data_IF_617642749425
#
_entry.id   IF_617642749425
#
_cell.length_a   1.000
_cell.length_b   1.000
_cell.length_c   1.000
_cell.angle_alpha   90.00
_cell.angle_beta   90.00
_cell.angle_gamma   90.00
#
_symmetry.space_group_name_H-M   'P 1'
#
loop_
_entity.id
_entity.type
_entity.pdbx_description
1 polymer ?
#
# COMPACT_ATOMS: atom_id res chain seq x y z
N UNK A 1 -12.57 3.42 15.98
CA UNK A 1 -12.92 5.37 16.13
C UNK A 1 -12.65 5.80 15.18
N UNK A 2 -12.84 6.96 14.53
CA UNK A 2 -13.00 7.77 13.89
C UNK A 2 -11.36 8.33 13.49
N UNK A 3 -10.43 8.20 12.31
CA UNK A 3 -9.33 8.68 11.72
C UNK A 3 -9.68 10.00 11.78
N UNK A 4 -9.18 10.63 13.46
CA UNK A 4 -9.20 12.23 13.11
C UNK A 4 -8.20 12.87 13.10
N UNK A 5 -6.91 12.43 13.03
CA UNK A 5 -5.74 12.83 13.04
C UNK A 5 -4.62 12.46 11.77
N UNK A 6 -3.94 13.45 11.41
CA UNK A 6 -3.00 13.02 10.23
C UNK A 6 -1.97 11.68 10.44
N UNK A 7 -1.55 11.59 11.69
CA UNK A 7 -0.51 10.50 11.79
C UNK A 7 -1.41 8.93 12.30
N UNK A 8 -2.58 8.70 11.76
CA UNK A 8 -3.05 7.51 12.06
C UNK A 8 -3.02 6.94 11.07
N UNK A 9 -2.90 5.29 11.20
CA UNK A 9 -2.81 4.42 10.14
C UNK A 9 -3.82 4.72 9.32
N UNK A 10 -4.78 4.99 9.49
CA UNK A 10 -6.43 4.68 8.55
C UNK A 10 -5.87 5.63 7.45
N UNK A 11 -5.54 7.07 8.38
CA UNK A 11 -5.42 8.32 7.51
C UNK A 11 -4.42 8.38 6.74
N UNK A 12 -2.99 7.58 6.43
CA UNK A 12 -2.28 7.71 6.49
C UNK A 12 -2.45 6.74 4.95
N UNK A 13 -3.11 5.53 5.01
CA UNK A 13 -3.56 4.70 3.92
C UNK A 13 -4.41 5.18 3.17
N UNK A 14 -5.37 5.88 3.68
CA UNK A 14 -6.40 6.39 2.51
C UNK A 14 -5.43 7.38 1.95
N UNK A 15 -4.87 8.23 2.25
CA UNK A 15 -3.87 9.62 1.53
C UNK A 15 -3.51 8.86 0.69
N UNK A 16 -2.17 7.72 0.63
CA UNK A 16 -1.63 6.88 -0.34
C UNK A 16 -2.26 6.06 -0.86
N UNK A 17 -4.09 6.04 -0.79
CA UNK A 17 -4.61 5.10 -1.80
C UNK A 17 -5.15 6.20 -3.15
N UNK A 18 -5.34 7.28 -1.91
CA UNK A 18 -5.87 8.84 -2.78
C UNK A 18 -5.57 8.93 -4.12
N UNK A 19 -3.67 9.73 -3.39
CA UNK A 19 -2.67 10.03 -4.14
C UNK A 19 -2.30 8.96 -5.38
N UNK A 20 -2.62 7.95 -6.06
CA UNK A 20 -2.39 6.68 -6.53
C UNK A 20 -3.97 6.46 -7.58
N UNK A 21 -4.72 7.60 -8.36
CA UNK A 21 -5.92 7.64 -8.58
C UNK A 21 -5.65 5.77 -10.06
N UNK A 22 -7.10 5.15 -9.25
CA UNK A 22 -7.56 3.83 -10.19
C UNK A 22 -6.61 2.98 -9.97
N UNK A 23 -5.01 3.06 -9.76
CA UNK A 23 -3.71 2.03 -9.81
C UNK A 23 -3.89 1.16 -8.78
N UNK A 24 -3.91 2.10 -7.38
CA UNK A 24 -3.31 1.51 -6.22
C UNK A 24 -4.41 0.24 -6.12
N UNK A 25 -3.58 -1.04 -5.15
CA UNK A 25 -4.13 -1.88 -5.28
C UNK A 25 -3.73 -2.82 -3.49
N UNK A 26 -4.28 -3.33 -3.02
CA UNK A 26 -3.86 -3.65 -1.30
C UNK A 26 -3.38 -5.37 -1.68
N UNK A 27 -1.95 -5.36 -1.01
CA UNK A 27 -1.83 -6.38 -1.02
C UNK A 27 -1.79 -7.14 0.50
N UNK A 28 -2.05 -8.37 1.33
CA UNK A 28 -1.64 -8.35 2.30
C UNK A 28 -0.85 -9.61 2.17
N UNK A 29 0.09 -9.14 3.02
CA UNK A 29 1.16 -10.55 3.71
C UNK A 29 1.45 -11.47 4.64
N UNK A 30 2.08 -12.31 5.44
CA UNK A 30 2.08 -12.62 6.27
C UNK A 30 3.04 -11.25 7.37
N UNK A 31 3.41 -10.46 6.77
CA UNK A 31 4.18 -9.39 7.57
C UNK A 31 3.50 -8.51 7.64
N UNK A 32 2.88 -7.93 6.63
CA UNK A 32 2.43 -6.24 6.37
C UNK A 32 1.62 -6.40 5.52
N UNK A 33 0.27 -5.05 5.75
CA UNK A 33 -0.78 -4.54 4.44
C UNK A 33 0.09 -3.63 3.45
N UNK A 34 0.36 -3.83 2.53
CA UNK A 34 0.71 -2.39 1.76
C UNK A 34 -0.29 -2.02 0.53
N UNK A 35 0.16 -0.96 0.16
CA UNK A 35 -0.42 -0.29 -0.70
C UNK A 35 0.10 -0.04 -2.19
N UNK A 36 0.08 -1.14 -3.24
CA UNK A 36 1.15 -1.58 -4.04
C UNK A 36 0.74 -0.40 -5.11
N UNK A 37 1.25 -0.02 -6.18
CA UNK A 37 1.36 0.95 -7.44
C UNK A 37 1.92 -0.04 -8.40
N UNK A 38 1.57 0.56 -9.99
CA UNK A 38 2.63 0.18 -10.85
C UNK A 38 3.81 1.28 -10.54
N UNK A 39 4.73 0.59 -11.45
CA UNK A 39 6.13 1.48 -10.87
C UNK A 39 6.01 3.08 -11.98
N UNK A 40 5.17 2.40 -12.99
CA UNK A 40 5.23 3.93 -14.12
C UNK A 40 4.62 5.54 -13.73
N UNK A 41 4.12 4.48 -11.91
CA UNK A 41 3.58 5.96 -11.48
C UNK A 41 4.60 6.58 -10.32
N UNK A 42 5.73 5.69 -9.90
CA UNK A 42 6.38 6.01 -9.09
C UNK A 42 7.58 7.78 -9.47
N UNK A 43 7.68 7.69 -10.84
CA UNK A 43 8.63 8.19 -11.50
C UNK A 43 8.05 10.07 -11.55
N UNK A 44 6.80 10.32 -11.47
CA UNK A 44 6.55 11.64 -11.67
C UNK A 44 6.82 12.43 -10.45
N UNK A 45 7.27 12.26 -9.42
CA UNK A 45 7.66 12.34 -7.98
C UNK A 45 9.29 12.88 -7.87
N UNK A 46 10.14 12.37 -8.51
CA UNK A 46 11.52 12.47 -8.39
C UNK A 46 12.40 13.59 -9.16
N UNK A 47 11.34 14.94 -10.20
CA UNK A 47 12.10 15.61 -11.22
C UNK A 47 12.11 17.02 -10.63
N UNK A 48 12.57 17.32 -9.66
CA UNK A 48 12.80 18.19 -8.94
C UNK A 48 14.08 18.49 -8.69
N UNK A 49 15.23 18.96 -9.17
CA UNK A 49 16.75 19.90 -8.69
C UNK A 49 17.89 19.09 -9.58
N UNK A 50 17.68 19.84 -10.75
CA UNK A 50 19.40 20.15 -11.50
C UNK A 50 20.11 20.59 -11.36
N UNK A 51 21.03 20.46 -10.55
CA UNK A 51 21.82 21.82 -10.35
C UNK A 51 23.70 21.12 -11.09
N UNK A 52 24.21 21.27 -11.63
CA UNK A 52 25.35 21.88 -11.80
C UNK A 52 26.67 20.71 -11.77
N UNK A 53 27.40 20.75 -13.04
CA UNK A 53 29.07 20.53 -12.88
C UNK A 53 29.70 19.25 -13.45
N UNK A 54 30.25 19.77 -14.35
CA UNK A 54 31.68 19.10 -15.27
C UNK A 54 32.09 17.44 -14.61
N UNK A 55 32.10 16.61 -15.66
CA UNK A 55 32.95 15.11 -16.08
C UNK A 55 32.33 14.36 -17.23
N UNK A 56 32.30 14.81 -18.18
CA UNK A 56 31.76 14.38 -19.74
C UNK A 56 32.06 12.35 -19.45
N UNK A 57 33.06 12.14 -18.97
CA UNK A 57 33.46 10.23 -19.61
C UNK A 57 32.62 9.22 -18.44
N UNK A 58 32.40 9.87 -17.36
CA UNK A 58 32.08 8.97 -16.37
C UNK A 58 30.58 8.80 -16.51
N UNK A 59 30.17 9.88 -16.88
CA UNK A 59 28.47 9.78 -17.18
C UNK A 59 28.32 9.21 -18.45
N UNK A 60 28.92 8.39 -18.91
CA UNK A 60 28.20 7.75 -20.38
C UNK A 60 27.80 6.14 -20.06
N UNK A 61 28.78 5.64 -19.02
CA UNK A 61 29.09 4.06 -18.15
C UNK A 61 28.12 4.28 -17.44
N UNK A 62 27.99 5.26 -16.82
CA UNK A 62 26.99 5.65 -15.52
C UNK A 62 25.52 5.53 -15.98
N UNK A 63 25.46 6.05 -17.62
CA UNK A 63 24.07 6.71 -18.17
C UNK A 63 24.22 4.94 -18.63
N UNK A 64 24.80 4.63 -19.30
CA UNK A 64 24.31 3.35 -20.03
C UNK A 64 24.08 2.24 -18.49
N UNK A 65 24.42 2.16 -17.39
CA UNK A 65 24.07 1.17 -16.09
C UNK A 65 22.92 1.95 -15.69
N UNK A 66 22.77 3.05 -15.61
CA UNK A 66 21.25 3.56 -15.12
C UNK A 66 20.23 3.21 -16.44
N UNK A 67 20.77 3.21 -17.48
CA UNK A 67 19.89 3.17 -18.64
C UNK A 67 19.53 1.78 -19.09
N UNK A 68 20.43 0.45 -18.18
CA UNK A 68 20.38 -0.70 -18.53
C UNK A 68 19.77 -0.73 -17.23
N UNK A 69 19.50 -0.39 -16.10
CA UNK A 69 18.32 -0.47 -15.03
C UNK A 69 17.40 0.03 -15.29
N UNK A 70 16.85 0.95 -15.66
CA UNK A 70 16.01 1.63 -16.34
C UNK A 70 15.62 0.77 -17.22
N UNK A 71 15.85 0.07 -18.64
CA UNK A 71 15.15 -0.77 -19.15
C UNK A 71 15.40 -2.11 -18.16
N UNK A 72 16.04 -2.63 -17.21
CA UNK A 72 15.92 -3.40 -16.36
C UNK A 72 14.05 -3.48 -15.85
N UNK A 73 13.79 -2.24 -15.20
CA UNK A 73 12.59 -1.74 -14.62
C UNK A 73 11.70 -1.17 -15.65
N UNK A 74 11.53 -0.72 -16.59
CA UNK A 74 10.95 -0.87 -17.72
C UNK A 74 10.24 -1.64 -18.15
N UNK A 75 10.68 -2.64 -17.36
CA UNK A 75 9.48 -3.83 -17.42
C UNK A 75 7.94 -3.05 -17.50
N UNK A 76 7.47 -3.05 -18.21
CA UNK A 76 5.97 -2.36 -17.94
C UNK A 76 4.80 -2.72 -16.89
N UNK A 77 5.37 -3.53 -16.26
CA UNK A 77 4.04 -3.98 -15.10
C UNK A 77 5.16 -4.13 -13.57
N UNK A 78 6.06 -3.72 -13.24
CA UNK A 78 6.77 -4.24 -11.93
C UNK A 78 5.66 -3.82 -10.66
N UNK A 79 5.08 -4.39 -10.13
CA UNK A 79 4.71 -3.80 -8.52
C UNK A 79 5.51 -3.28 -8.06
N UNK A 80 5.48 -2.28 -7.41
CA UNK A 80 6.27 -1.37 -6.02
C UNK A 80 4.79 -1.21 -4.96
N UNK A 81 6.11 -1.10 -3.69
CA UNK A 81 5.06 -0.83 -2.83
C UNK A 81 5.41 0.80 -2.58
N UNK A 82 3.93 1.36 -2.39
CA UNK A 82 4.07 2.69 -2.01
C UNK A 82 4.39 2.99 -0.87
N UNK A 83 2.92 2.61 0.29
CA UNK A 83 3.07 3.06 1.72
C UNK A 83 3.31 1.26 2.08
N UNK A 84 3.21 0.84 3.22
CA UNK A 84 3.27 -0.11 3.98
C UNK A 84 3.20 -0.19 5.59
N UNK A 85 2.08 -0.92 6.44
CA UNK A 85 1.71 -0.86 7.60
C UNK A 85 2.16 -2.54 8.17
N UNK A 86 2.93 -2.97 8.96
CA UNK A 86 3.67 -3.83 9.84
C UNK A 86 2.06 -4.67 10.25
N UNK A 87 1.94 -5.91 9.68
CA UNK A 87 0.70 -6.45 10.37
C UNK A 87 0.23 -6.46 11.71
N UNK A 88 1.15 -6.18 12.49
CA UNK A 88 1.41 -6.33 14.09
C UNK A 88 0.31 -5.02 14.75
N UNK A 89 0.42 -3.41 13.49
CA UNK A 89 -0.59 -2.61 13.74
C UNK A 89 -1.90 -2.41 12.96
N UNK A 90 -2.34 -4.34 12.22
CA UNK A 90 -3.50 -4.25 11.90
C UNK A 90 -3.88 -4.63 13.37
N UNK A 91 -5.20 -4.18 13.79
CA UNK A 91 -6.25 -4.94 14.92
C UNK A 91 -7.15 -5.90 14.31
N UNK A 92 -8.01 -5.89 13.30
CA UNK A 92 -8.56 -6.60 12.93
C UNK A 92 -8.95 -6.11 11.51
N UNK A 93 -9.51 -7.33 10.87
CA UNK A 93 -10.04 -7.40 9.11
C UNK A 93 -11.15 -8.20 9.19
N UNK A 94 -12.09 -7.33 8.63
CA UNK A 94 -13.25 -7.72 8.56
C UNK A 94 -14.00 -7.41 6.72
N UNK A 95 -15.10 -8.14 6.68
CA UNK A 95 -15.86 -7.50 5.80
C UNK A 95 -17.01 -6.58 6.49
N UNK A 96 -17.24 -5.63 5.53
CA UNK A 96 -18.64 -4.43 5.73
C UNK A 96 -19.27 -4.40 5.02
N UNK A 97 -20.66 -4.49 5.36
CA UNK A 97 -21.37 -3.78 3.73
C UNK A 97 -22.15 -2.33 4.35
N UNK A 98 -21.57 -1.82 3.13
CA UNK A 98 -21.71 0.26 3.39
C UNK A 98 -22.83 0.45 2.48
N UNK A 99 -23.27 1.63 2.48
CA UNK A 99 -23.93 2.75 1.40
C UNK A 99 -25.80 2.18 1.34
N UNK A 100 -26.26 2.99 0.83
CA UNK A 100 -27.60 2.67 0.47
C UNK A 100 -28.47 1.52 -0.74
N UNK A 101 -27.71 1.03 -1.54
CA UNK A 101 -28.14 0.77 -2.54
C UNK A 101 -28.31 -0.89 -2.33
N UNK A 102 -29.12 -1.73 -3.47
CA UNK A 102 -29.76 -2.54 -2.87
C UNK A 102 -29.17 -3.36 -4.47
N UNK A 103 -28.19 -4.62 -4.55
CA UNK A 103 -27.57 -5.34 -3.33
C UNK A 103 -26.57 -4.04 -2.39
N UNK A 104 -26.46 -3.92 -1.36
CA UNK A 104 -25.12 -3.50 -1.03
C UNK A 104 -23.66 -3.85 -1.05
N UNK A 105 -22.76 -2.91 -1.83
CA UNK A 105 -21.59 -2.77 -1.51
C UNK A 105 -20.66 -3.22 -0.04
N UNK A 106 -19.92 -4.39 -0.43
CA UNK A 106 -18.90 -5.14 0.29
C UNK A 106 -17.76 -4.52 0.14
N UNK A 107 -17.28 -4.34 1.26
CA UNK A 107 -15.57 -3.20 1.70
C UNK A 107 -15.27 -3.93 2.73
N UNK A 108 -13.80 -3.94 2.42
CA UNK A 108 -12.90 -4.29 3.20
C UNK A 108 -12.75 -3.04 4.14
N UNK A 109 -13.28 -3.89 5.71
CA UNK A 109 -12.71 -2.86 7.14
C UNK A 109 -11.36 -3.38 7.79
N UNK A 110 -10.82 -2.32 7.68
CA UNK A 110 -9.28 -2.77 8.45
C UNK A 110 -9.14 -1.95 9.40
N UNK A 111 -9.57 -2.33 10.69
CA UNK A 111 -9.31 -1.87 11.95
C UNK A 111 -7.54 -1.95 12.65
N UNK A 112 -7.49 -0.82 12.96
CA UNK A 112 -5.40 -0.07 13.15
C UNK A 112 -5.52 -0.73 14.84
N UNK A 113 -4.35 -1.31 15.20
CA UNK A 113 -4.15 -1.12 16.73
C UNK A 113 -3.96 0.33 17.31
N UNK A 114 -3.70 1.47 16.55
CA UNK A 114 -4.26 3.10 17.03
C UNK A 114 -5.67 3.27 17.01
N UNK A 115 -6.70 2.38 16.94
CA UNK A 115 -8.06 2.78 16.91
C UNK A 115 -8.68 3.13 15.91
N UNK A 116 -7.65 3.53 14.72
CA UNK A 116 -8.62 4.20 13.54
C UNK A 116 -9.11 2.94 12.41
N UNK A 117 -9.86 3.08 11.60
CA UNK A 117 -10.62 2.24 11.25
C UNK A 117 -10.77 2.65 9.46
N UNK A 118 -10.11 1.87 8.42
CA UNK A 118 -10.15 2.20 7.11
C UNK A 118 -11.41 1.33 6.10
N UNK A 119 -12.20 1.88 5.69
CA UNK A 119 -13.08 0.81 4.53
C UNK A 119 -12.14 1.20 3.26
N UNK A 120 -12.09 -0.10 2.69
CA UNK A 120 -11.86 0.05 1.32
C UNK A 120 -12.19 -0.68 0.94
N UNK A 121 -12.86 -0.22 -0.75
CA UNK A 121 -13.52 -1.08 -1.59
C UNK A 121 -12.52 -2.07 -2.73
N UNK A 122 -12.79 -3.07 -2.88
CA UNK A 122 -11.82 -4.22 -3.33
C UNK A 122 -12.71 -5.17 -3.76
N UNK A 123 -12.07 -6.02 -4.93
CA UNK A 123 -13.05 -7.20 -5.42
C UNK A 123 -12.36 -8.50 -4.70
N UNK A 124 -11.57 -8.33 -3.65
CA UNK A 124 -11.09 -9.77 -2.93
C UNK A 124 -11.08 -9.52 -1.71
N UNK A 125 -12.30 -8.70 -1.00
CA UNK A 125 -12.43 -8.35 0.38
C UNK A 125 -12.71 -9.54 1.16
N UNK A 126 -13.35 -10.62 0.53
CA UNK A 126 -13.72 -11.95 1.42
C UNK A 126 -12.13 -12.86 1.61
N UNK A 127 -11.58 -12.77 0.01
CA UNK A 127 -10.27 -13.21 0.11
C UNK A 127 -8.99 -13.00 1.54
N UNK A 128 -9.06 -11.69 1.60
CA UNK A 128 -8.41 -11.29 2.69
C UNK A 128 -8.62 -10.87 3.58
N UNK A 129 -10.09 -11.04 4.36
CA UNK A 129 -10.51 -11.13 5.40
C UNK A 129 -10.49 -12.35 6.05
N UNK A 130 -10.34 -13.55 5.24
CA UNK A 130 -10.06 -14.70 5.49
C UNK A 130 -8.49 -15.00 5.66
N UNK A 131 -7.89 -14.77 4.40
CA UNK A 131 -6.60 -14.47 5.18
C UNK A 131 -5.88 -14.09 5.84
N UNK A 132 -6.52 -12.87 6.01
CA UNK A 132 -5.93 -12.35 7.61
C UNK A 132 -6.85 -13.32 8.88
N UNK A 133 -7.59 -13.90 9.00
CA UNK A 133 -7.77 -14.64 9.66
C UNK A 133 -7.12 -16.35 10.15
N UNK A 134 -6.31 -16.41 9.02
CA UNK A 134 -5.93 -17.71 8.87
C UNK A 134 -4.58 -17.45 9.50
N UNK A 135 -3.88 -16.33 9.44
CA UNK A 135 -2.26 -15.57 9.33
C UNK A 135 -2.24 -15.22 10.75
N UNK A 136 -3.09 -14.27 11.42
CA UNK A 136 -2.78 -14.45 12.76
C UNK A 136 -2.61 -15.57 13.80
N UNK A 137 -1.26 -15.50 14.05
CA UNK A 137 -1.19 -16.54 15.24
C UNK A 137 -2.08 -16.18 16.08
N UNK A 138 -2.99 -17.56 17.02
CA UNK A 138 -4.15 -18.07 17.72
C UNK A 138 -2.55 -16.84 18.53
N UNK A 139 -3.15 -15.86 19.63
CA UNK A 139 -2.49 -15.61 20.59
C UNK A 139 -3.35 -16.37 22.36
N UNK A 140 -3.34 -17.78 21.76
CA UNK A 140 -3.71 -18.72 22.69
C UNK A 140 -2.49 -18.72 24.45
N UNK A 141 -2.48 -17.47 24.89
CA UNK A 141 -2.09 -17.03 26.20
C UNK A 141 -2.31 -15.74 26.73
N UNK A 142 -3.49 -15.76 27.59
CA UNK A 142 -3.75 -14.69 28.47
C UNK A 142 -4.81 -15.46 29.26
N UNK A 143 -4.86 -16.48 29.97
CA UNK A 143 -5.28 -17.06 30.84
C UNK A 143 -4.49 -17.67 31.84
N UNK A 144 -3.52 -17.34 32.78
CA UNK A 144 -2.92 -18.09 33.66
C UNK A 144 -2.89 -17.05 34.98
#
# INVERSE_FOLDING_TARGET
MFADQPGRDAVLFGDHIANVPGEAFLVLTTQRLAVVVKEKHLEEEQQESSGGGFFGRARAVVSQVQNAAKNLASSENVPATYFEVPLERIADMQLALLGRSIPRPTFLRTDFTDGSTLFTRTRFAEVRADSFRTRRPTREWESS
#
